data_IF_809807878734
#
_entry.id   IF_809807878734
#
_cell.length_a   1.000
_cell.length_b   1.000
_cell.length_c   1.000
_cell.angle_alpha   90.00
_cell.angle_beta   90.00
_cell.angle_gamma   90.00
#
_symmetry.space_group_name_H-M   'P 1'
#
loop_
_entity.id
_entity.type
_entity.pdbx_description
1 polymer ?
#
# COMPACT_ATOMS: atom_id res chain seq x y z
N UNK A 1 14.90 -5.26 -25.27
CA UNK A 1 15.20 -3.71 -24.52
C UNK A 1 14.33 -4.25 -23.20
N UNK A 2 15.01 -5.08 -22.34
CA UNK A 2 14.52 -5.32 -20.88
C UNK A 2 13.83 -4.52 -20.16
N UNK A 3 12.55 -3.87 -19.62
CA UNK A 3 12.29 -2.77 -19.42
C UNK A 3 12.55 -2.95 -17.69
N UNK A 4 13.30 -2.81 -17.21
CA UNK A 4 14.42 -2.81 -15.64
C UNK A 4 13.47 -1.91 -14.15
N UNK A 5 12.58 -1.23 -14.81
CA UNK A 5 11.69 -0.62 -13.99
C UNK A 5 10.32 -1.03 -13.98
N UNK A 6 9.20 -1.02 -12.35
CA UNK A 6 8.08 -0.75 -12.11
C UNK A 6 7.80 0.80 -12.72
N UNK A 7 7.07 1.56 -12.89
CA UNK A 7 6.71 2.19 -12.89
C UNK A 7 4.99 2.93 -13.01
N UNK A 8 4.36 3.30 -11.67
CA UNK A 8 3.43 3.41 -11.75
C UNK A 8 2.76 5.05 -11.31
N UNK A 9 2.05 5.63 -12.17
CA UNK A 9 1.50 6.98 -11.38
C UNK A 9 0.22 6.63 -11.45
N UNK A 10 -0.45 7.14 -10.11
CA UNK A 10 -2.25 6.76 -10.19
C UNK A 10 -2.24 7.74 -8.96
N UNK A 11 -3.62 8.22 -8.95
CA UNK A 11 -4.75 8.90 -7.78
C UNK A 11 -4.46 7.07 -6.47
N UNK A 12 -4.24 7.27 -5.39
CA UNK A 12 -4.43 6.63 -4.59
C UNK A 12 -5.29 7.00 -3.63
N UNK A 13 -5.38 5.91 -2.73
CA UNK A 13 -6.32 5.26 -1.77
C UNK A 13 -6.34 4.42 -0.52
N UNK A 14 -6.51 5.46 0.42
CA UNK A 14 -5.85 4.95 1.71
C UNK A 14 -6.81 4.07 2.59
N UNK A 15 -7.03 2.85 2.93
CA UNK A 15 -7.81 1.72 3.42
C UNK A 15 -7.00 1.54 5.07
N UNK A 16 -7.76 1.13 6.11
CA UNK A 16 -6.97 0.79 7.18
C UNK A 16 -7.15 -0.69 7.54
N UNK A 17 -7.69 -1.50 6.84
CA UNK A 17 -7.65 -2.82 7.08
C UNK A 17 -8.42 -3.67 5.55
N UNK A 18 -8.38 -4.98 5.39
CA UNK A 18 -8.53 -5.55 4.35
C UNK A 18 -10.43 -5.56 4.41
N UNK A 19 -11.47 -5.52 5.45
CA UNK A 19 -12.58 -5.31 5.15
C UNK A 19 -12.61 -3.90 4.87
N UNK A 20 -12.20 -2.75 5.01
CA UNK A 20 -12.40 -1.42 4.37
C UNK A 20 -11.86 -1.39 3.16
N UNK A 21 -11.26 -2.26 2.44
CA UNK A 21 -10.73 -2.63 1.41
C UNK A 21 -11.68 -2.93 0.33
N UNK A 22 -12.38 -4.17 0.65
CA UNK A 22 -13.58 -4.33 0.01
C UNK A 22 -14.59 -3.71 -0.12
N UNK A 23 -15.30 -3.01 1.61
CA UNK A 23 -16.25 -1.90 1.62
C UNK A 23 -16.45 -0.75 0.25
N UNK A 24 -14.67 -0.40 -0.37
CA UNK A 24 -14.63 0.32 -1.07
C UNK A 24 -14.37 0.13 -2.43
N UNK A 25 -14.29 -1.60 -2.34
CA UNK A 25 -14.11 -2.12 -4.39
C UNK A 25 -13.92 -1.61 -5.25
N UNK A 26 -15.24 -0.43 -5.15
CA UNK A 26 -15.76 0.49 -6.58
C UNK A 26 -14.62 1.25 -6.75
N UNK A 27 -14.65 2.24 -5.57
CA UNK A 27 -13.25 2.99 -5.57
C UNK A 27 -11.78 2.83 -6.00
N UNK A 28 -11.65 1.42 -6.01
CA UNK A 28 -9.43 1.09 -6.41
C UNK A 28 -9.38 0.71 -7.74
N UNK A 29 -10.13 0.96 -8.71
CA UNK A 29 -9.78 0.37 -9.80
C UNK A 29 -8.78 1.20 -10.35
N UNK A 30 -8.26 1.01 -10.87
CA UNK A 30 -6.45 2.31 -11.35
C UNK A 30 -6.09 2.75 -10.60
N UNK A 31 -5.94 2.33 -9.07
CA UNK A 31 -5.54 3.17 -8.06
C UNK A 31 -4.38 2.72 -7.31
N UNK A 32 -3.47 3.35 -6.68
CA UNK A 32 -2.37 2.89 -5.52
C UNK A 32 -3.59 3.06 -4.13
N UNK A 33 -3.35 2.01 -3.48
CA UNK A 33 -3.40 1.29 -2.59
C UNK A 33 -2.71 1.28 -1.47
N UNK A 34 -2.86 2.12 -0.25
CA UNK A 34 -2.25 2.34 0.33
C UNK A 34 -2.71 1.93 1.78
N UNK A 35 -2.32 0.77 1.97
CA UNK A 35 -2.31 -0.12 3.50
C UNK A 35 -1.98 0.95 4.53
N UNK A 36 -2.99 1.59 5.26
CA UNK A 36 -2.47 2.23 6.56
C UNK A 36 -2.86 1.06 8.04
N UNK A 37 -2.26 -0.20 8.04
CA UNK A 37 -2.97 -0.87 8.65
C UNK A 37 -2.02 -0.99 9.87
N UNK A 38 -2.87 -0.07 11.19
CA UNK A 38 -2.29 0.72 12.50
C UNK A 38 -1.97 -0.70 12.98
N UNK A 39 -0.75 -0.96 13.85
CA UNK A 39 -0.33 -2.12 14.93
C UNK A 39 -1.20 -2.62 15.54
N UNK A 40 -1.35 -3.75 15.70
CA UNK A 40 -1.69 -4.65 16.56
C UNK A 40 -0.59 -5.94 17.08
N UNK A 41 -0.31 -6.88 16.36
CA UNK A 41 0.68 -7.51 16.46
C UNK A 41 1.37 -8.31 14.80
N UNK A 42 2.82 -8.78 15.01
CA UNK A 42 3.09 -9.10 13.92
C UNK A 42 2.83 -10.11 13.04
N UNK A 43 2.20 -10.88 13.28
CA UNK A 43 1.61 -12.07 12.75
C UNK A 43 0.34 -11.27 12.00
N UNK A 44 -0.75 -10.91 12.44
CA UNK A 44 -1.62 -9.49 11.76
C UNK A 44 -1.36 -9.34 10.59
N UNK A 45 -0.36 -8.25 10.90
CA UNK A 45 0.46 -7.47 9.97
C UNK A 45 1.02 -7.70 8.73
N UNK A 46 1.99 -9.11 9.16
CA UNK A 46 2.90 -9.50 7.70
C UNK A 46 2.17 -9.77 6.93
N UNK A 47 0.60 -10.00 6.78
CA UNK A 47 -0.31 -10.61 5.96
C UNK A 47 -0.78 -9.45 4.83
N UNK A 48 -0.68 -8.02 5.11
CA UNK A 48 -0.06 -6.84 4.40
C UNK A 48 0.72 -6.86 3.59
N UNK A 49 1.78 -7.24 3.68
CA UNK A 49 2.77 -7.29 2.77
C UNK A 49 2.85 -8.99 2.36
N UNK A 50 2.58 -10.28 2.84
CA UNK A 50 2.64 -11.04 2.30
C UNK A 50 1.36 -11.50 0.83
N UNK A 51 -0.01 -10.70 1.58
CA UNK A 51 -0.76 -10.79 0.50
C UNK A 51 -1.73 -9.92 -0.27
N UNK A 52 -1.03 -8.67 0.34
CA UNK A 52 -2.14 -7.42 -0.07
C UNK A 52 -2.21 -6.82 -1.72
N UNK A 53 -1.29 -7.03 -2.38
CA UNK A 53 -0.73 -7.19 -3.75
C UNK A 53 -1.81 -7.59 -4.39
N UNK A 54 -2.55 -9.17 -3.99
CA UNK A 54 -3.21 -10.07 -4.90
C UNK A 54 -4.98 -9.25 -4.63
N UNK A 55 -4.40 -9.18 -3.03
CA UNK A 55 -6.52 -8.57 -2.31
C UNK A 55 -6.37 -7.00 -3.23
N UNK A 56 -5.37 -6.19 -3.37
CA UNK A 56 -5.57 -5.25 -4.33
C UNK A 56 -5.99 -4.97 -5.67
N UNK A 57 -5.20 -6.11 -6.37
CA UNK A 57 -5.12 -6.48 -7.41
C UNK A 57 -6.55 -6.95 -7.74
N UNK A 58 -7.10 -7.99 -7.36
CA UNK A 58 -8.61 -8.17 -7.05
C UNK A 58 -10.07 -7.33 -7.23
N UNK A 59 -9.61 -5.90 -6.82
CA UNK A 59 -10.45 -4.60 -7.53
C UNK A 59 -9.94 -3.70 -8.35
N UNK A 60 -8.89 -4.44 -9.05
CA UNK A 60 -8.17 -3.52 -10.43
C UNK A 60 -7.15 -2.46 -10.06
N UNK A 61 -6.68 -2.01 -8.38
CA UNK A 61 -5.23 -1.70 -8.44
C UNK A 61 -4.26 -1.63 -9.02
N UNK A 62 -3.36 -0.88 -9.20
CA UNK A 62 -2.14 -0.38 -10.22
C UNK A 62 -1.05 -0.75 -9.24
N UNK A 63 -1.07 -0.99 -8.12
CA UNK A 63 -0.14 -1.03 -7.22
C UNK A 63 -0.45 -0.65 -6.03
N UNK A 64 0.44 -0.98 -4.74
CA UNK A 64 0.19 -1.49 -3.77
C UNK A 64 1.20 -0.81 -2.72
N UNK A 65 0.78 0.09 -1.48
CA UNK A 65 1.49 0.19 -0.88
C UNK A 65 1.53 0.16 0.69
N UNK A 66 2.31 -0.12 2.05
CA UNK A 66 1.92 -0.94 2.99
C UNK A 66 2.61 -0.40 3.92
N UNK A 67 1.85 0.36 5.09
CA UNK A 67 2.40 0.77 6.07
C UNK A 67 3.98 -0.16 7.11
N UNK A 68 4.63 0.24 7.31
CA UNK A 68 6.09 -0.51 7.69
C UNK A 68 5.06 -1.59 9.27
N UNK A 69 5.15 -2.48 8.93
CA UNK A 69 5.31 -3.55 10.13
C UNK A 69 5.79 -3.19 11.26
N UNK A 70 5.53 -2.22 12.32
CA UNK A 70 6.42 -1.82 13.33
C UNK A 70 5.43 -1.04 14.38
N UNK A 71 5.98 -1.77 15.81
CA UNK A 71 5.53 -1.35 17.00
C UNK A 71 6.22 0.00 17.38
N UNK A 72 6.69 0.57 17.19
CA UNK A 72 7.30 1.71 17.30
C UNK A 72 7.97 2.33 15.59
N UNK A 73 7.80 3.30 15.34
CA UNK A 73 8.39 4.21 13.97
C UNK A 73 9.53 5.09 14.40
N UNK A 74 10.14 4.58 13.38
CA UNK A 74 12.20 5.26 13.52
C UNK A 74 12.50 5.96 12.21
N UNK A 75 11.00 6.63 11.48
CA UNK A 75 11.50 7.18 10.24
C UNK A 75 11.57 6.22 9.35
N UNK A 76 12.03 5.04 9.05
CA UNK A 76 12.27 3.55 8.75
C UNK A 76 11.57 2.72 8.16
N UNK A 77 11.71 1.88 6.63
CA UNK A 77 11.27 0.81 6.02
C UNK A 77 11.73 -0.50 6.70
N UNK A 78 10.43 -1.33 7.24
CA UNK A 78 10.06 -2.90 7.82
C UNK A 78 9.62 -3.17 6.39
N UNK A 79 10.77 -3.77 5.71
CA UNK A 79 10.75 -4.68 4.24
C UNK A 79 10.65 -6.42 4.75
N UNK A 80 10.63 -6.73 3.86
CA UNK A 80 10.56 -8.12 3.69
C UNK A 80 9.97 -8.99 3.03
N UNK A 81 9.82 -10.61 2.97
CA UNK A 81 8.58 -11.33 2.23
C UNK A 81 7.56 -10.95 1.68
N UNK A 82 7.64 -10.33 -0.05
CA UNK A 82 6.30 -10.59 -0.95
C UNK A 82 6.39 -12.10 -1.17
N UNK A 83 4.80 -12.42 -1.34
CA UNK A 83 4.89 -14.00 -1.51
C UNK A 83 4.34 -13.91 -3.00
N UNK A 84 3.49 -12.99 -3.67
CA UNK A 84 2.98 -12.71 -5.30
C UNK A 84 3.25 -10.84 -5.50
N UNK A 85 3.69 -11.30 -6.67
CA UNK A 85 4.05 -10.06 -7.40
C UNK A 85 2.79 -9.45 -8.77
N UNK A 86 1.74 -10.01 -8.69
CA UNK A 86 0.30 -9.73 -9.63
C UNK A 86 0.63 -7.74 -9.58
N UNK A 87 0.28 -7.17 -8.83
CA UNK A 87 0.82 -5.79 -9.17
C UNK A 87 1.77 -5.11 -8.14
N UNK A 88 2.95 -4.46 -8.91
CA UNK A 88 4.01 -3.22 -7.76
C UNK A 88 3.71 -2.96 -6.23
N UNK A 89 4.43 -3.91 -5.50
CA UNK A 89 4.03 -3.53 -3.93
C UNK A 89 4.85 -2.76 -3.04
N UNK A 90 4.96 -2.09 -2.40
CA UNK A 90 5.81 -1.48 -1.33
C UNK A 90 5.98 -1.46 -0.19
N UNK A 91 6.72 -1.50 0.93
CA UNK A 91 6.61 -0.45 2.12
C UNK A 91 7.03 1.12 2.31
N UNK A 92 6.35 1.57 3.41
CA UNK A 92 6.43 2.95 3.50
C UNK A 92 6.39 3.48 4.92
N UNK A 93 7.30 4.73 5.30
CA UNK A 93 7.40 4.59 6.59
C UNK A 93 5.64 5.03 7.45
N UNK A 94 5.79 4.42 8.56
CA UNK A 94 4.58 4.77 9.70
C UNK A 94 3.89 6.17 9.38
N UNK A 95 5.00 7.27 9.38
CA UNK A 95 4.55 8.50 8.90
C UNK A 95 4.11 9.14 7.94
N UNK A 96 4.55 8.52 6.51
CA UNK A 96 4.01 8.70 5.20
C UNK A 96 2.73 8.39 5.37
N UNK A 97 2.06 6.53 5.85
CA UNK A 97 1.17 6.20 6.00
C UNK A 97 -0.07 6.97 6.64
N UNK A 98 0.41 7.93 7.59
CA UNK A 98 -0.67 8.82 8.21
C UNK A 98 -0.30 9.80 7.68
N UNK A 99 0.47 10.40 7.42
CA UNK A 99 0.37 11.73 6.08
C UNK A 99 -0.38 11.78 5.49
N UNK A 100 -0.35 10.09 4.47
CA UNK A 100 -1.99 9.85 3.61
C UNK A 100 -2.92 10.05 3.98
N UNK A 101 -3.13 9.28 4.83
CA UNK A 101 -4.51 8.89 5.88
C UNK A 101 -4.63 10.63 6.01
N UNK A 102 -4.53 11.61 6.56
CA UNK A 102 -4.72 13.23 7.15
C UNK A 102 -5.46 13.73 5.79
N UNK A 103 -4.07 13.81 4.66
CA UNK A 103 -5.14 13.74 3.31
C UNK A 103 -6.22 13.76 2.88
N UNK A 104 -6.37 12.38 3.04
CA UNK A 104 -7.59 11.83 2.60
C UNK A 104 -8.87 11.85 3.41
N UNK A 105 -8.56 12.05 4.66
CA UNK A 105 -9.34 12.64 5.59
C UNK A 105 -9.70 13.97 5.56
N UNK A 106 -8.58 14.65 4.92
CA UNK A 106 -9.18 16.07 4.52
C UNK A 106 -9.84 16.39 3.04
N UNK A 107 -10.58 15.25 2.57
CA UNK A 107 -10.69 15.07 1.06
C UNK A 107 -9.66 15.40 0.15
N UNK A 108 -8.32 15.44 0.53
CA UNK A 108 -7.64 16.14 -0.57
C UNK A 108 -7.15 15.22 -1.63
N UNK A 109 -7.17 15.22 -3.00
CA UNK A 109 -6.84 13.96 -4.33
C UNK A 109 -5.29 13.79 -3.74
N UNK A 110 -4.78 12.96 -3.37
CA UNK A 110 -4.04 12.21 -3.19
C UNK A 110 -3.11 11.10 -4.73
N UNK A 111 -2.51 11.93 -5.50
CA UNK A 111 -1.41 11.15 -6.67
C UNK A 111 -0.03 10.81 -6.42
N UNK A 112 0.30 9.95 -6.56
CA UNK A 112 1.49 8.67 -6.20
C UNK A 112 2.25 8.60 -7.30
N UNK A 113 3.69 8.69 -7.46
CA UNK A 113 4.32 7.57 -8.60
C UNK A 113 5.17 6.92 -7.53
N UNK A 114 4.90 5.82 -8.37
CA UNK A 114 6.07 4.66 -7.58
C UNK A 114 6.82 4.33 -8.35
N UNK A 115 7.98 4.32 -8.07
CA UNK A 115 9.35 4.00 -9.41
C UNK A 115 10.00 2.55 -7.94
N UNK A 116 9.58 1.56 -8.83
CA UNK A 116 10.75 0.54 -8.29
C UNK A 116 11.81 0.01 -8.78
N UNK A 117 12.92 -0.30 -8.76
CA UNK A 117 14.24 -0.68 -9.11
C UNK A 117 14.59 -2.02 -8.42
N UNK A 118 14.95 -2.42 -9.61
CA UNK A 118 15.61 -3.81 -9.25
C UNK A 118 17.36 -4.22 -9.45
#
# INVERSE_FOLDING_TARGET
MINLFSHVKADAIVVKDFDELEARKDEVKGKIVVYNQGWTNYYDKVTYRATGADRAAKYGAVAALVRSIASHSIYSVHTGIQYSNAIPIAAITVEDAEMLQRMQDRKQKITLELILEN
#
